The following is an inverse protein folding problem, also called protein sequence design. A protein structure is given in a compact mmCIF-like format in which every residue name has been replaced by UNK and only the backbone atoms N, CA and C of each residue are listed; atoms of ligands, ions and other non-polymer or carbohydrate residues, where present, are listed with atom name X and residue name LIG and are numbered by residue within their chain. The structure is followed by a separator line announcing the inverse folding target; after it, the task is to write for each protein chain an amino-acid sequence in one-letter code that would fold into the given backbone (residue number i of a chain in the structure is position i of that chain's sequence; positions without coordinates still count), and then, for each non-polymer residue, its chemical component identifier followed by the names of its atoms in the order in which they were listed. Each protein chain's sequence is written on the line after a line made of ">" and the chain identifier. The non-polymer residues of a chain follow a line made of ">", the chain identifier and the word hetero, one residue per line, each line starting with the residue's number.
data_IF_197124052481
#
_entry.id   IF_197124052481
#
_cell.length_a   1.000
_cell.length_b   1.000
_cell.length_c   1.000
_cell.angle_alpha   90.00
_cell.angle_beta   90.00
_cell.angle_gamma   90.00
#
_symmetry.space_group_name_H-M   'P 1'
#
loop_
_entity.id
_entity.type
_entity.pdbx_description
1 polymer ?
#
# COMPACT_ATOMS: atom_id res chain seq x y z
N UNK A 1 -63.13 -28.46 -21.09
CA UNK A 1 -61.82 -28.80 -21.10
C UNK A 1 -60.86 -27.32 -21.52
N UNK A 2 -60.26 -27.15 -19.73
CA UNK A 2 -59.84 -25.78 -20.19
C UNK A 2 -58.64 -25.98 -20.79
N UNK A 3 -58.63 -24.86 -21.58
CA UNK A 3 -57.35 -24.53 -22.60
C UNK A 3 -56.36 -23.42 -21.70
N UNK A 4 -55.25 -24.29 -21.18
CA UNK A 4 -53.52 -24.06 -20.96
C UNK A 4 -53.09 -23.11 -22.13
N UNK A 5 -53.27 -21.45 -22.17
CA UNK A 5 -52.40 -20.94 -23.01
C UNK A 5 -50.95 -21.18 -22.53
N UNK A 6 -50.26 -21.21 -24.00
CA UNK A 6 -48.63 -21.33 -23.67
C UNK A 6 -48.03 -20.46 -22.96
N UNK A 7 -47.28 -21.06 -22.22
CA UNK A 7 -46.41 -19.31 -21.42
C UNK A 7 -45.12 -19.32 -22.41
N UNK A 8 -45.08 -18.05 -23.04
CA UNK A 8 -44.39 -17.62 -24.05
C UNK A 8 -42.25 -17.37 -23.30
N UNK A 9 -42.38 -18.39 -24.05
CA UNK A 9 -40.50 -18.60 -23.88
C UNK A 9 -39.86 -17.39 -23.86
N UNK A 10 -38.63 -16.76 -23.15
CA UNK A 10 -38.07 -15.44 -23.18
C UNK A 10 -37.00 -15.86 -24.67
N UNK A 11 -37.04 -14.52 -25.33
CA UNK A 11 -36.10 -14.95 -26.29
C UNK A 11 -34.91 -14.08 -25.37
N UNK A 12 -34.01 -14.77 -25.76
CA UNK A 12 -32.59 -15.03 -25.43
C UNK A 12 -31.89 -13.66 -25.84
N UNK A 13 -31.98 -12.77 -26.47
CA UNK A 13 -31.72 -11.62 -26.83
C UNK A 13 -31.69 -10.12 -26.66
N UNK A 14 -32.22 -9.84 -25.25
CA UNK A 14 -32.23 -8.70 -24.80
C UNK A 14 -30.69 -7.79 -25.03
N UNK A 15 -30.45 -7.65 -25.77
CA UNK A 15 -29.11 -6.68 -25.41
C UNK A 15 -28.95 -5.78 -24.50
N UNK A 16 -27.86 -5.97 -23.42
CA UNK A 16 -27.52 -5.52 -22.42
C UNK A 16 -27.33 -4.37 -22.77
N UNK A 17 -28.45 -3.31 -22.11
CA UNK A 17 -28.40 -1.84 -21.73
C UNK A 17 -28.00 -1.55 -20.74
N UNK A 18 -26.97 -0.90 -21.22
CA UNK A 18 -26.23 -1.00 -19.68
C UNK A 18 -27.06 0.34 -19.30
N UNK A 19 -27.69 0.57 -18.39
CA UNK A 19 -28.13 1.87 -17.65
C UNK A 19 -27.05 3.43 -17.58
N UNK A 20 -27.89 4.22 -17.11
CA UNK A 20 -27.31 5.67 -16.98
C UNK A 20 -26.23 6.07 -16.16
N UNK A 21 -25.22 4.66 -15.96
CA UNK A 21 -24.02 4.71 -15.24
C UNK A 21 -23.30 3.65 -15.70
N UNK A 22 -24.03 3.14 -16.41
CA UNK A 22 -22.65 2.06 -17.95
C UNK A 22 -22.52 0.42 -16.70
N UNK A 23 -24.11 0.50 -16.03
CA UNK A 23 -23.85 -1.17 -15.62
C UNK A 23 -25.12 -1.68 -15.97
N UNK A 24 -24.71 -3.28 -16.30
CA UNK A 24 -25.51 -3.99 -16.58
C UNK A 24 -26.90 -4.40 -15.84
N UNK A 25 -28.17 -3.92 -15.69
CA UNK A 25 -29.40 -4.28 -15.33
C UNK A 25 -29.81 -5.20 -15.17
N UNK A 26 -29.64 -6.08 -15.91
CA UNK A 26 -29.39 -7.99 -16.14
C UNK A 26 -28.78 -8.71 -14.98
N UNK A 27 -27.28 -7.78 -14.48
CA UNK A 27 -26.81 -8.54 -13.35
C UNK A 27 -27.39 -8.17 -11.91
N UNK A 28 -28.14 -7.51 -11.97
CA UNK A 28 -28.86 -6.96 -10.90
C UNK A 28 -29.92 -7.83 -10.69
N UNK A 29 -30.85 -8.69 -11.99
CA UNK A 29 -32.13 -8.69 -11.60
C UNK A 29 -32.50 -10.05 -10.91
N UNK A 30 -33.40 -9.32 -9.57
CA UNK A 30 -33.34 -10.46 -9.03
C UNK A 30 -35.32 -10.47 -8.20
N UNK A 31 -35.45 -11.87 -8.03
CA UNK A 31 -37.09 -11.67 -7.80
C UNK A 31 -37.69 -10.98 -6.60
N UNK A 32 -38.07 -10.45 -6.78
CA UNK A 32 -39.52 -9.35 -5.07
C UNK A 32 -39.99 -10.03 -4.13
N UNK A 33 -39.04 -10.13 -3.01
CA UNK A 33 -39.67 -10.69 -1.49
C UNK A 33 -41.38 -10.13 -1.81
N UNK A 34 -42.26 -11.10 -1.89
CA UNK A 34 -43.73 -10.91 -2.27
C UNK A 34 -43.96 -10.58 -0.61
N UNK A 35 -44.34 -9.26 0.39
CA UNK A 35 -44.94 -8.83 1.90
C UNK A 35 -46.65 -8.80 1.03
N UNK A 36 -47.54 -9.32 2.57
CA UNK A 36 -48.82 -8.33 2.42
C UNK A 36 -48.34 -7.11 2.12
N UNK A 37 -48.80 -6.88 1.21
CA UNK A 37 -49.34 -5.47 0.27
C UNK A 37 -49.73 -3.86 1.69
N UNK A 38 -48.83 -3.79 2.29
CA UNK A 38 -49.41 -1.84 3.04
C UNK A 38 -48.83 -0.89 2.43
N UNK A 39 -49.60 0.08 2.59
CA UNK A 39 -49.61 1.08 1.34
C UNK A 39 -48.20 2.24 1.58
N UNK A 40 -47.38 1.86 2.72
CA UNK A 40 -46.50 2.27 3.02
C UNK A 40 -44.93 0.94 3.12
N UNK A 41 -45.69 0.05 2.71
CA UNK A 41 -44.21 -1.23 3.03
C UNK A 41 -43.08 -1.24 1.83
N UNK A 42 -41.87 -1.88 1.92
CA UNK A 42 -41.23 -2.34 0.94
C UNK A 42 -42.02 -3.14 -0.13
N UNK A 43 -42.39 -2.11 -1.56
CA UNK A 43 -42.47 -2.39 -2.35
C UNK A 43 -41.47 -2.83 -3.27
N UNK A 44 -41.92 -3.87 -4.81
CA UNK A 44 -40.57 -4.35 -5.07
C UNK A 44 -39.87 -2.78 -5.98
N UNK A 45 -40.48 -1.83 -6.20
CA UNK A 45 -40.09 -0.78 -7.03
C UNK A 45 -38.80 -0.31 -5.83
N UNK A 46 -39.42 -0.41 -4.31
CA UNK A 46 -39.07 0.55 -3.46
C UNK A 46 -37.27 -0.42 -3.32
N UNK A 47 -37.32 -1.82 -3.30
CA UNK A 47 -36.45 -2.25 -3.21
C UNK A 47 -35.08 -2.36 -3.89
N UNK A 48 -35.76 -2.06 -5.50
CA UNK A 48 -34.82 -2.00 -6.71
C UNK A 48 -33.93 -0.44 -6.62
N UNK A 49 -34.81 0.38 -6.63
CA UNK A 49 -34.58 1.58 -6.11
C UNK A 49 -33.43 2.13 -4.52
N UNK A 50 -33.54 1.07 -3.65
CA UNK A 50 -32.91 0.90 -3.03
C UNK A 50 -31.39 0.00 -3.10
N UNK A 51 -31.59 -0.70 -3.54
CA UNK A 51 -30.39 -1.46 -4.01
C UNK A 51 -29.36 -0.66 -5.33
N UNK A 52 -29.92 -0.15 -6.48
CA UNK A 52 -29.52 1.15 -6.86
C UNK A 52 -28.66 2.06 -5.95
N UNK A 53 -29.51 3.01 -5.44
CA UNK A 53 -29.25 3.82 -4.20
C UNK A 53 -27.59 3.37 -3.55
N UNK A 54 -27.55 2.18 -2.60
CA UNK A 54 -26.37 1.20 -2.49
C UNK A 54 -25.39 1.07 -2.66
N UNK A 55 -25.34 0.96 -4.72
CA UNK A 55 -24.57 0.66 -5.12
C UNK A 55 -23.87 2.27 -5.77
N UNK A 56 -24.49 3.01 -5.72
CA UNK A 56 -24.13 4.66 -5.89
C UNK A 56 -23.29 4.94 -4.46
N UNK A 57 -23.70 5.06 -2.82
CA UNK A 57 -23.29 5.37 -2.10
C UNK A 57 -22.31 4.66 -0.97
N UNK A 58 -22.95 3.24 -1.14
CA UNK A 58 -22.36 2.22 -0.27
C UNK A 58 -22.46 2.80 1.68
N UNK A 59 -23.45 3.87 1.77
CA UNK A 59 -23.88 3.83 3.02
C UNK A 59 -25.88 3.14 2.87
N UNK A 60 -26.11 2.27 3.74
CA UNK A 60 -27.14 1.74 3.68
C UNK A 60 -28.29 3.14 4.66
N UNK A 61 -27.66 3.61 5.72
CA UNK A 61 -28.78 4.67 6.13
C UNK A 61 -29.22 5.91 5.32
N UNK A 62 -27.95 5.99 3.85
CA UNK A 62 -28.40 6.89 2.65
C UNK A 62 -29.07 6.48 2.01
N UNK A 63 -29.03 5.43 1.24
CA UNK A 63 -29.69 4.10 0.37
C UNK A 63 -31.25 4.10 0.88
N UNK A 64 -31.74 3.87 2.34
CA UNK A 64 -32.81 3.96 3.14
C UNK A 64 -33.36 4.61 3.42
N UNK A 65 -32.79 6.29 3.29
CA UNK A 65 -32.97 7.57 3.69
C UNK A 65 -34.00 7.75 1.91
N UNK A 66 -33.07 7.69 0.92
CA UNK A 66 -33.18 7.72 -0.54
C UNK A 66 -34.64 7.35 -0.81
N UNK A 67 -34.96 6.10 -0.22
CA UNK A 67 -36.17 5.20 -0.89
C UNK A 67 -37.37 5.56 0.21
N UNK A 68 -37.09 6.40 1.58
CA UNK A 68 -38.17 6.80 2.12
C UNK A 68 -38.63 5.56 3.12
N UNK A 69 -37.15 5.00 3.68
CA UNK A 69 -37.23 3.35 4.50
C UNK A 69 -36.17 4.06 5.52
N UNK A 70 -36.26 3.24 7.08
CA UNK A 70 -35.33 3.04 7.80
C UNK A 70 -34.52 2.21 7.09
N UNK A 71 -32.95 2.52 7.95
CA UNK A 71 -31.96 1.24 7.82
C UNK A 71 -32.48 0.31 8.64
N UNK A 72 -33.24 0.51 10.17
CA UNK A 72 -33.31 -0.87 10.19
C UNK A 72 -34.69 -1.84 10.20
N UNK A 73 -35.16 -1.24 9.11
CA UNK A 73 -36.31 -1.83 8.38
C UNK A 73 -35.79 -2.53 6.92
N UNK A 74 -34.97 -2.32 6.31
CA UNK A 74 -34.20 -2.50 5.38
C UNK A 74 -33.19 -4.13 5.95
N UNK A 75 -32.59 -3.89 7.19
CA UNK A 75 -32.37 -4.66 7.25
C UNK A 75 -33.12 -6.17 8.40
N UNK A 76 -34.54 -5.59 8.68
CA UNK A 76 -35.66 -6.71 8.42
C UNK A 76 -36.07 -7.14 7.45
N UNK A 77 -35.63 -6.58 6.38
CA UNK A 77 -36.01 -6.93 4.72
C UNK A 77 -35.11 -8.17 4.69
N UNK A 78 -34.09 -8.12 4.30
CA UNK A 78 -32.87 -8.77 4.44
C UNK A 78 -33.34 -10.20 5.21
N UNK A 79 -33.53 -10.24 5.91
CA UNK A 79 -33.49 -11.49 7.16
C UNK A 79 -34.94 -11.76 7.01
N UNK A 80 -35.58 -11.79 6.09
CA UNK A 80 -37.12 -12.00 6.08
C UNK A 80 -37.03 -13.38 5.39
N UNK A 81 -37.92 -14.36 5.54
CA UNK A 81 -37.77 -15.65 4.38
C UNK A 81 -38.00 -15.44 2.92
N UNK A 82 -37.29 -16.13 2.08
CA UNK A 82 -37.38 -15.51 0.84
C UNK A 82 -36.73 -14.19 0.22
N UNK A 83 -35.90 -13.64 1.09
CA UNK A 83 -35.19 -12.70 0.56
C UNK A 83 -33.57 -12.78 0.48
N UNK A 84 -33.10 -13.94 0.00
CA UNK A 84 -31.86 -14.54 -0.40
C UNK A 84 -31.22 -13.83 -1.52
N UNK A 85 -32.70 -13.39 -2.59
CA UNK A 85 -32.44 -12.78 -3.98
C UNK A 85 -31.77 -11.43 -3.66
N UNK A 86 -32.44 -10.33 -2.68
CA UNK A 86 -32.02 -9.11 -2.03
C UNK A 86 -30.93 -9.27 -1.23
N UNK A 87 -30.45 -10.12 -0.97
CA UNK A 87 -29.06 -10.27 0.24
C UNK A 87 -27.96 -10.65 -0.80
N UNK A 88 -28.22 -11.18 -2.06
CA UNK A 88 -27.26 -11.35 -3.05
C UNK A 88 -26.98 -10.16 -4.04
N UNK A 89 -28.14 -9.48 -4.19
CA UNK A 89 -28.12 -8.18 -4.91
C UNK A 89 -27.84 -6.97 -3.90
N UNK A 90 -27.62 -6.78 -2.63
CA UNK A 90 -27.73 -5.98 -1.53
C UNK A 90 -26.26 -6.21 -1.42
N UNK A 91 -25.37 -7.43 -1.38
CA UNK A 91 -23.65 -7.63 -1.79
C UNK A 91 -23.21 -7.54 -2.51
N UNK A 92 -23.94 -7.75 -3.76
CA UNK A 92 -22.95 -6.96 -4.85
C UNK A 92 -23.60 -5.52 -5.27
N UNK A 93 -23.93 -4.89 -4.65
CA UNK A 93 -24.06 -3.18 -4.76
C UNK A 93 -23.25 -2.87 -3.61
N UNK A 94 -23.10 -3.65 -2.61
CA UNK A 94 -21.67 -2.90 -1.35
C UNK A 94 -20.41 -3.61 -2.05
N UNK A 95 -20.29 -4.53 -2.84
CA UNK A 95 -18.95 -4.35 -3.76
C UNK A 95 -19.10 -3.62 -5.07
N UNK A 96 -19.94 -3.03 -5.45
CA UNK A 96 -20.05 -2.17 -6.41
C UNK A 96 -19.47 -0.22 -6.11
N UNK A 97 -20.61 -0.60 -4.79
CA UNK A 97 -19.77 0.65 -4.22
C UNK A 97 -18.60 0.89 -3.36
N UNK A 98 -17.40 -0.22 -3.17
CA UNK A 98 -16.74 -0.50 -2.64
C UNK A 98 -15.41 -0.31 -3.68
N UNK A 99 -15.75 -0.44 -4.83
CA UNK A 99 -14.77 -0.23 -6.14
C UNK A 99 -14.87 0.95 -6.78
N UNK A 100 -15.95 2.05 -6.28
CA UNK A 100 -15.97 2.97 -6.64
C UNK A 100 -15.20 4.19 -5.32
N UNK A 101 -15.52 3.53 -4.25
CA UNK A 101 -14.89 4.31 -3.07
C UNK A 101 -13.40 4.24 -2.96
N UNK A 102 -12.85 3.07 -3.29
CA UNK A 102 -11.47 2.58 -4.03
C UNK A 102 -11.03 3.20 -4.90
N UNK A 103 -11.47 3.58 -6.07
CA UNK A 103 -11.05 4.83 -6.96
C UNK A 103 -11.09 6.08 -6.37
N UNK A 104 -11.90 6.47 -5.83
CA UNK A 104 -11.83 7.91 -4.97
C UNK A 104 -11.22 8.07 -4.25
N UNK A 105 -10.66 7.24 -3.54
CA UNK A 105 -9.64 7.05 -2.51
C UNK A 105 -7.95 6.91 -3.02
N UNK A 106 -8.13 6.45 -4.63
CA UNK A 106 -6.95 6.12 -5.42
C UNK A 106 -6.24 7.88 -5.76
N UNK A 107 -7.64 8.22 -6.19
CA UNK A 107 -7.37 9.79 -6.37
C UNK A 107 -7.07 11.14 -5.75
N UNK A 108 -8.24 10.57 -4.08
CA UNK A 108 -7.33 11.89 -3.35
C UNK A 108 -6.11 11.86 -2.64
N UNK A 109 -5.75 10.39 -2.80
CA UNK A 109 -4.15 9.59 -2.31
C UNK A 109 -2.99 10.77 -3.46
N UNK A 110 -3.38 9.86 -4.74
CA UNK A 110 -2.50 10.79 -5.97
C UNK A 110 -2.48 12.26 -5.88
N UNK A 111 -3.34 12.73 -6.01
CA UNK A 111 -3.98 14.30 -6.59
C UNK A 111 -4.00 15.40 -5.14
N UNK A 112 -4.42 14.57 -4.20
CA UNK A 112 -4.94 15.29 -3.17
C UNK A 112 -6.47 15.96 -2.75
N UNK A 113 -7.11 16.75 -1.92
CA UNK A 113 -8.03 17.32 -1.77
C UNK A 113 -8.33 18.32 -1.59
N UNK A 114 -8.83 18.91 -2.59
CA UNK A 114 -8.93 20.52 -2.08
C UNK A 114 -9.73 20.80 -0.70
N UNK A 115 -9.34 21.62 0.57
CA UNK A 115 -10.05 21.74 1.42
C UNK A 115 -9.65 23.14 1.26
N UNK A 116 -11.48 23.33 1.52
CA UNK A 116 -11.47 25.05 1.86
C UNK A 116 -11.04 25.90 2.95
N UNK A 117 -10.62 27.19 2.93
CA UNK A 117 -9.59 27.35 4.44
C UNK A 117 -10.83 28.71 4.33
N UNK A 118 -11.27 28.75 5.89
CA UNK A 118 -11.61 29.73 6.15
C UNK A 118 -11.29 30.63 7.21
N UNK A 119 -11.35 31.91 6.97
CA UNK A 119 -11.27 32.84 7.82
C UNK A 119 -11.82 32.84 9.48
N UNK A 120 -11.67 33.63 10.45
CA UNK A 120 -11.80 33.52 12.09
C UNK A 120 -13.95 34.32 11.56
N UNK A 121 -13.85 34.82 10.83
CA UNK A 121 -15.26 34.99 10.48
C UNK A 121 -15.97 34.00 9.85
N UNK A 122 -15.70 32.76 9.54
CA UNK A 122 -16.14 31.75 8.40
C UNK A 122 -16.60 32.04 7.16
N UNK A 123 -15.35 32.95 6.70
CA UNK A 123 -16.01 33.60 5.00
C UNK A 123 -14.46 32.18 4.63
N UNK A 124 -15.01 32.00 3.14
CA UNK A 124 -14.53 31.41 2.40
C UNK A 124 -12.71 31.66 2.16
N UNK A 125 -11.86 32.11 2.14
CA UNK A 125 -10.25 32.69 1.89
C UNK A 125 -9.67 32.24 1.21
N UNK A 126 -9.84 30.44 0.79
CA UNK A 126 -8.89 30.44 0.02
C UNK A 126 -9.41 29.06 0.00
N UNK A 127 -8.31 28.56 -0.83
CA UNK A 127 -8.06 26.21 -1.22
C UNK A 127 -6.68 26.07 -0.86
N UNK A 128 -6.77 25.23 0.08
CA UNK A 128 -5.47 24.17 0.16
C UNK A 128 -5.31 23.07 -0.60
N UNK A 129 -4.54 22.58 -1.09
CA UNK A 129 -4.35 21.08 -1.55
C UNK A 129 -3.65 20.58 -0.33
N UNK A 130 -4.46 19.24 0.08
CA UNK A 130 -3.97 18.48 1.11
C UNK A 130 -4.01 16.97 0.08
N UNK A 131 -2.57 16.76 0.51
CA UNK A 131 -2.42 15.39 0.09
C UNK A 131 -2.78 14.53 1.59
N UNK A 132 -3.45 13.01 1.39
CA UNK A 132 -3.40 11.85 2.31
C UNK A 132 -2.24 11.20 2.48
N UNK A 133 -1.34 11.48 3.02
CA UNK A 133 -0.17 10.61 3.15
C UNK A 133 -0.41 9.03 3.94
N UNK A 134 -1.94 9.37 4.91
CA UNK A 134 -1.75 8.18 5.53
C UNK A 134 -2.93 7.30 4.67
N UNK A 135 -3.57 7.86 3.63
CA UNK A 135 -4.20 6.70 2.91
C UNK A 135 -3.80 6.47 1.41
N UNK A 136 -2.38 7.18 1.60
CA UNK A 136 -1.95 6.52 0.10
C UNK A 136 -0.98 5.15 0.82
N UNK A 137 -0.53 5.73 1.98
CA UNK A 137 0.38 4.12 2.94
C UNK A 137 -0.99 2.99 3.25
N UNK A 138 -1.74 3.39 3.33
CA UNK A 138 -2.86 2.37 3.47
C UNK A 138 -3.17 1.52 1.92
N UNK A 139 -3.26 2.04 1.15
CA UNK A 139 -3.58 1.78 0.03
C UNK A 139 -1.86 1.30 -0.61
N UNK A 140 -0.64 1.56 -0.25
CA UNK A 140 0.65 0.97 -0.10
C UNK A 140 0.67 -0.46 0.27
N UNK A 141 -0.02 -0.18 1.24
CA UNK A 141 0.13 -1.43 2.31
C UNK A 141 -1.11 -3.06 2.06
N UNK A 142 -2.06 -2.06 1.03
CA UNK A 142 -3.14 -3.18 0.63
C UNK A 142 -2.40 -4.06 -0.92
N UNK A 143 -2.04 -3.07 -1.67
CA UNK A 143 -1.49 -3.33 -2.69
C UNK A 143 -0.51 -3.89 -2.85
N UNK A 144 0.70 -3.57 -1.85
CA UNK A 144 2.09 -3.87 -2.06
C UNK A 144 2.42 -4.69 -0.80
N UNK A 145 1.85 -6.08 -0.14
CA UNK A 145 1.99 -6.69 1.16
C UNK A 145 3.37 -6.95 1.48
N UNK A 146 3.82 -7.87 0.00
CA UNK A 146 5.38 -8.67 0.77
C UNK A 146 6.24 -7.37 0.75
N UNK A 147 5.85 -5.83 -0.16
CA UNK A 147 7.48 -4.65 -0.07
C UNK A 147 6.57 -4.16 1.16
N UNK A 148 5.32 -3.47 1.85
CA UNK A 148 5.18 -2.22 2.54
C UNK A 148 4.72 -3.38 4.01
N UNK A 149 4.16 -4.55 4.06
CA UNK A 149 3.89 -5.12 5.42
C UNK A 149 5.06 -5.65 5.83
N UNK A 150 6.09 -6.82 5.44
CA UNK A 150 7.47 -6.85 5.93
C UNK A 150 8.38 -6.32 6.61
N UNK A 151 8.38 -4.94 7.11
CA UNK A 151 8.64 -4.05 7.71
C UNK A 151 8.30 -4.26 9.24
N UNK A 152 7.65 -4.58 9.66
CA UNK A 152 6.75 -4.97 10.91
C UNK A 152 6.49 -6.45 10.98
N UNK A 153 6.39 -7.38 9.97
CA UNK A 153 6.59 -8.97 9.80
C UNK A 153 8.28 -9.49 10.21
N UNK A 154 9.04 -8.74 9.91
CA UNK A 154 10.51 -9.09 9.95
C UNK A 154 11.30 -9.14 11.21
N UNK A 155 10.31 -8.21 12.49
CA UNK A 155 10.85 -7.96 13.52
C UNK A 155 10.45 -9.32 14.41
N UNK A 156 9.75 -10.39 13.98
CA UNK A 156 9.38 -11.64 14.55
C UNK A 156 9.54 -12.55 13.81
N UNK A 157 10.79 -12.83 12.97
CA UNK A 157 11.55 -13.71 12.43
C UNK A 157 12.37 -13.64 13.72
N UNK A 158 12.72 -14.78 14.39
CA UNK A 158 13.91 -15.37 15.11
C UNK A 158 15.17 -15.06 13.96
N UNK A 159 16.40 -14.34 13.57
CA UNK A 159 17.65 -14.76 12.71
C UNK A 159 17.89 -15.37 12.92
N UNK A 160 17.70 -16.36 11.57
CA UNK A 160 18.61 -17.86 11.16
C UNK A 160 19.81 -17.76 11.78
N UNK A 161 20.36 -18.30 12.07
CA UNK A 161 21.33 -18.50 12.81
C UNK A 161 22.50 -18.14 11.97
N UNK A 162 23.22 -17.18 11.83
CA UNK A 162 23.99 -16.46 10.85
C UNK A 162 25.51 -17.58 11.34
N UNK A 163 25.63 -18.53 10.28
CA UNK A 163 26.77 -19.18 10.07
C UNK A 163 27.62 -18.35 10.60
N UNK A 164 28.91 -18.50 11.70
CA UNK A 164 29.48 -17.51 11.99
C UNK A 164 30.29 -16.56 11.34
N UNK A 165 30.77 -15.30 10.41
CA UNK A 165 31.12 -14.83 9.82
C UNK A 165 32.35 -15.62 8.84
N UNK A 166 33.10 -16.14 10.23
CA UNK A 166 34.49 -16.92 9.89
C UNK A 166 34.33 -18.33 9.31
N UNK A 167 33.10 -18.82 9.14
CA UNK A 167 32.92 -20.07 8.85
C UNK A 167 32.84 -19.57 7.19
N UNK A 168 31.79 -18.64 7.01
CA UNK A 168 31.51 -18.41 5.69
C UNK A 168 32.70 -17.79 4.80
N UNK A 169 33.87 -16.95 5.41
CA UNK A 169 35.24 -16.08 5.42
C UNK A 169 35.95 -17.40 4.41
N UNK A 170 35.83 -18.33 4.99
CA UNK A 170 36.92 -20.07 4.39
C UNK A 170 36.74 -20.39 3.52
N UNK A 171 35.30 -20.15 2.70
CA UNK A 171 34.55 -21.13 1.66
C UNK A 171 34.98 -19.60 0.56
N UNK A 172 34.91 -18.21 0.40
CA UNK A 172 34.81 -17.14 -0.25
C UNK A 172 36.17 -17.22 -0.83
N UNK A 173 37.10 -17.20 -0.50
CA UNK A 173 38.76 -17.11 -0.79
C UNK A 173 39.61 -18.63 -1.47
N UNK A 174 39.74 -18.11 -3.01
CA UNK A 174 40.69 -19.08 -3.61
C UNK A 174 41.88 -20.02 -2.73
N UNK A 175 41.66 -21.56 -2.15
CA UNK A 175 42.50 -22.00 -1.75
C UNK A 175 44.26 -21.72 -2.31
N UNK A 176 44.92 -21.27 -1.56
CA UNK A 176 46.39 -20.09 -1.34
C UNK A 176 46.68 -21.90 -2.04
N UNK A 177 47.51 -21.50 -2.75
CA UNK A 177 48.38 -22.73 -3.67
C UNK A 177 49.50 -23.05 -2.95
N UNK A 178 49.82 -24.31 -2.81
CA UNK A 178 50.35 -25.07 -1.61
C UNK A 178 51.70 -24.83 -1.59
N UNK A 179 52.65 -23.89 -2.35
CA UNK A 179 54.22 -23.20 -2.03
C UNK A 179 54.23 -21.89 -3.23
N UNK A 180 53.93 -20.77 -2.69
CA UNK A 180 54.23 -19.77 -3.70
C UNK A 180 55.37 -19.75 -3.69
N UNK A 181 56.34 -19.92 -2.88
CA UNK A 181 57.94 -19.50 -2.79
C UNK A 181 58.46 -20.50 -4.12
N UNK A 182 57.57 -21.64 -4.90
CA UNK A 182 58.08 -22.28 -5.64
C UNK A 182 57.74 -21.43 -7.27
N UNK A 183 57.13 -20.82 -7.16
CA UNK A 183 56.55 -20.08 -8.40
C UNK A 183 57.54 -18.74 -8.69
N UNK A 184 58.39 -17.83 -8.01
CA UNK A 184 59.45 -17.15 -8.37
C UNK A 184 60.90 -17.63 -8.50
N UNK A 185 62.02 -17.30 -8.85
CA UNK A 185 62.77 -17.79 -8.87
C UNK A 185 63.82 -17.44 -7.61
N UNK A 186 65.13 -18.21 -6.78
CA UNK A 186 65.19 -17.99 -5.38
C UNK A 186 65.24 -16.21 -5.28
N UNK A 187 66.69 -15.63 -5.74
CA UNK A 187 66.62 -14.41 -6.49
C UNK A 187 65.90 -13.65 -6.26
N UNK A 188 64.95 -13.58 -7.10
CA UNK A 188 64.04 -12.14 -7.39
C UNK A 188 62.93 -12.31 -5.38
N UNK A 189 62.68 -13.57 -5.08
CA UNK A 189 62.06 -13.57 -3.95
C UNK A 189 62.50 -12.83 -2.53
N UNK A 190 64.18 -13.18 -2.59
CA UNK A 190 65.06 -12.32 -2.23
C UNK A 190 64.83 -10.83 -2.40
N UNK A 191 65.02 -10.26 -3.51
CA UNK A 191 65.18 -8.81 -3.52
C UNK A 191 63.66 -8.25 -3.52
N UNK A 192 62.06 -9.08 -4.15
CA UNK A 192 61.40 -9.02 -3.48
C UNK A 192 60.90 -8.12 -2.07
N UNK A 193 61.36 -9.58 -1.09
CA UNK A 193 61.34 -9.21 0.29
C UNK A 193 62.53 -7.86 0.68
N UNK A 194 63.93 -8.08 -0.33
CA UNK A 194 64.64 -6.40 0.30
C UNK A 194 64.40 -5.26 0.21
N UNK A 195 63.15 -5.40 -1.22
CA UNK A 195 63.10 -3.79 -2.00
C UNK A 195 61.66 -3.87 -0.93
N UNK A 196 60.77 -4.51 -0.19
CA UNK A 196 59.42 -4.85 0.59
C UNK A 196 60.08 -3.78 2.17
N UNK A 197 61.19 -4.44 2.47
CA UNK A 197 61.85 -4.21 3.71
C UNK A 197 62.28 -2.61 3.54
N UNK A 198 62.80 -2.54 2.61
CA UNK A 198 63.12 -0.85 1.79
C UNK A 198 61.99 0.07 2.08
N UNK A 199 61.11 -0.32 1.72
CA UNK A 199 59.88 0.88 1.59
C UNK A 199 58.90 1.11 2.07
N UNK A 200 59.19 1.00 3.78
CA UNK A 200 58.85 0.93 4.99
C UNK A 200 56.92 0.48 5.16
N UNK A 201 57.27 -0.90 4.73
CA UNK A 201 55.96 -1.52 4.34
C UNK A 201 54.60 -0.76 4.33
N UNK A 202 54.57 0.74 3.54
CA UNK A 202 53.39 1.17 3.31
C UNK A 202 53.04 1.12 2.19
N UNK A 203 51.81 0.35 1.99
CA UNK A 203 51.39 0.29 0.39
C UNK A 203 50.91 1.69 -0.28
N UNK A 204 51.32 1.71 -1.34
CA UNK A 204 51.08 2.73 -2.08
C UNK A 204 49.15 3.17 -1.89
N UNK A 205 49.23 4.80 -1.59
CA UNK A 205 47.93 5.27 -1.75
C UNK A 205 46.76 4.45 -2.32
N UNK A 206 46.90 3.99 -3.66
CA UNK A 206 45.76 3.20 -4.55
C UNK A 206 45.42 1.76 -4.27
N UNK A 207 46.53 1.16 -3.43
CA UNK A 207 46.22 0.04 -2.88
C UNK A 207 45.65 0.27 -1.28
N UNK A 208 45.66 1.38 -0.90
CA UNK A 208 45.36 1.64 0.69
C UNK A 208 43.75 1.81 0.42
N UNK A 209 42.76 0.74 1.33
CA UNK A 209 41.25 0.91 1.60
C UNK A 209 40.96 2.53 2.43
N UNK A 210 40.67 3.55 1.74
CA UNK A 210 40.60 4.29 2.77
C UNK A 210 39.76 4.26 3.69
N UNK A 211 38.88 3.48 3.78
CA UNK A 211 38.58 2.95 4.94
C UNK A 211 39.52 2.77 6.25
N UNK A 212 40.78 2.83 5.86
CA UNK A 212 41.81 2.60 7.14
C UNK A 212 42.59 3.31 7.09
N UNK A 213 42.73 4.79 6.91
CA UNK A 213 43.50 6.13 7.13
C UNK A 213 42.43 6.73 8.18
N UNK A 214 43.65 6.85 9.47
CA UNK A 214 42.89 7.61 10.91
C UNK A 214 42.36 8.50 10.16
N UNK A 215 41.29 8.98 11.35
CA UNK A 215 40.67 10.35 11.12
C UNK A 215 41.63 10.95 11.93
N UNK A 216 41.67 12.74 10.68
CA UNK A 216 42.92 13.49 11.22
C UNK A 216 42.44 14.05 12.71
N UNK A 217 43.40 13.36 13.72
CA UNK A 217 42.80 14.01 15.34
C UNK A 217 43.11 15.37 14.77
N UNK A 218 41.99 15.78 15.71
CA UNK A 218 41.71 17.65 15.17
C UNK A 218 42.66 18.29 16.41
N UNK A 219 43.02 19.50 15.55
CA UNK A 219 43.73 20.16 16.22
C UNK A 219 43.73 20.73 17.78
N UNK A 220 43.97 20.68 19.01
CA UNK A 220 43.55 20.80 20.28
C UNK A 220 43.53 22.25 20.22
N UNK A 221 42.38 23.20 20.93
CA UNK A 221 42.28 24.80 20.75
C UNK A 221 43.32 25.66 21.45
N UNK A 222 44.12 26.29 21.15
CA UNK A 222 45.39 26.86 22.06
C UNK A 222 44.41 27.49 22.95
N UNK A 223 46.13 26.91 24.23
CA UNK A 223 45.40 27.23 25.99
C UNK A 223 44.96 29.17 25.49
N UNK A 224 44.59 29.51 26.54
CA UNK A 224 43.65 31.11 26.54
C UNK A 224 44.83 31.89 26.99
N UNK A 225 46.06 31.54 27.53
CA UNK A 225 47.16 32.44 28.04
C UNK A 225 48.43 33.00 26.67
N UNK A 226 48.05 32.35 25.37
CA UNK A 226 48.67 32.41 24.29
C UNK A 226 48.74 33.84 23.50
N UNK A 227 47.67 34.46 24.37
CA UNK A 227 47.60 36.01 23.57
C UNK A 227 48.50 37.18 24.04
N UNK A 228 48.97 36.91 25.18
CA UNK A 228 49.50 38.19 25.93
C UNK A 228 51.12 38.92 25.64
N UNK A 229 52.13 38.23 24.60
CA UNK A 229 52.90 38.40 24.10
C UNK A 229 53.65 39.22 23.07
N UNK A 230 52.77 39.22 22.30
CA UNK A 230 52.36 40.20 21.37
C UNK A 230 52.35 42.10 20.84
N UNK A 231 52.63 42.99 22.26
CA UNK A 231 52.23 44.06 22.57
C UNK A 231 53.36 44.73 23.24
N UNK A 232 54.74 44.03 23.24
CA UNK A 232 55.48 44.73 24.00
C UNK A 232 56.95 44.79 23.37
N UNK A 233 56.93 45.43 21.82
CA UNK A 233 58.35 45.95 21.30
C UNK A 233 58.00 46.92 20.14
#
# INVERSE_FOLDING_TARGET
>A
MSHIAPIPSPDPAADTALDAHGHDPAAYHWVPVLKKRRKDGWSPDKQRAFIEALADCGSVATAAQQVGMSESSAYRLRRSPGAEAFDRAWSAAIDAASKKLLDAAFERALVGSDEPVFDREGRRVGRRLRQSDRLLMFLLRAYGPDRFQGAAARRAEPAATAVPVAEALVHLHPAPPAAPEALMAPDDLAVALEVADLCDGELPRWYRDPADEPDPVPAAPPAPWDRDEAELS
#
